data_IF_544277187275
#
_entry.id   IF_544277187275
#
_cell.length_a   1.000
_cell.length_b   1.000
_cell.length_c   1.000
_cell.angle_alpha   90.00
_cell.angle_beta   90.00
_cell.angle_gamma   90.00
#
_symmetry.space_group_name_H-M   'P 1'
#
loop_
_entity.id
_entity.type
_entity.pdbx_description
1 polymer ?
#
# COMPACT_ATOMS: atom_id res chain seq x y z
N UNK A 1 5.97 6.54 -12.45
CA UNK A 1 6.96 6.04 -11.89
C UNK A 1 7.91 5.84 -13.22
N UNK A 2 9.21 6.25 -12.92
CA UNK A 2 10.24 6.34 -13.88
C UNK A 2 11.22 5.45 -13.53
N UNK A 3 11.15 4.36 -13.52
CA UNK A 3 12.48 3.14 -13.23
C UNK A 3 13.33 3.63 -15.02
N UNK A 4 14.86 2.34 -14.41
CA UNK A 4 15.61 2.70 -15.19
C UNK A 4 15.90 0.74 -16.12
N UNK A 5 16.11 0.01 -14.58
CA UNK A 5 16.15 -0.99 -15.55
C UNK A 5 14.82 -1.94 -14.88
N UNK A 6 14.89 -3.17 -15.63
CA UNK A 6 13.55 -3.89 -15.67
C UNK A 6 13.00 -4.65 -14.09
N UNK A 7 14.37 -5.13 -13.70
CA UNK A 7 14.12 -5.40 -12.14
C UNK A 7 13.84 -4.58 -10.98
N UNK A 8 12.45 -4.25 -10.48
CA UNK A 8 12.40 -3.39 -9.78
C UNK A 8 11.67 -3.76 -8.64
N UNK A 9 12.18 -3.73 -7.46
CA UNK A 9 11.42 -4.25 -6.24
C UNK A 9 11.51 -3.07 -4.78
N UNK A 10 10.30 -2.48 -4.40
CA UNK A 10 9.89 -2.21 -3.28
C UNK A 10 9.89 -3.12 -2.22
N UNK A 11 10.34 -2.67 -1.19
CA UNK A 11 10.52 -3.66 0.39
C UNK A 11 9.77 -2.44 1.03
N UNK A 12 8.34 -2.49 1.36
CA UNK A 12 8.00 -2.06 2.34
C UNK A 12 7.57 -2.24 3.65
N UNK A 13 8.02 -1.31 4.71
CA UNK A 13 8.28 -2.41 5.95
C UNK A 13 7.16 -1.58 7.38
N UNK A 14 6.14 -1.98 7.54
CA UNK A 14 5.17 -1.28 8.24
C UNK A 14 4.31 -1.60 9.80
N UNK A 15 4.15 -1.01 11.01
CA UNK A 15 3.28 -1.15 11.89
C UNK A 15 2.41 -0.30 12.19
N UNK A 16 1.29 0.28 11.21
CA UNK A 16 0.57 0.97 11.20
C UNK A 16 0.39 1.29 9.73
N UNK A 17 -1.52 1.35 9.72
CA UNK A 17 -2.29 1.68 8.20
C UNK A 17 -2.05 2.91 8.08
N UNK A 18 -2.00 3.26 6.73
CA UNK A 18 -2.44 4.90 6.12
C UNK A 18 -3.74 4.96 6.53
N UNK A 19 -3.79 6.27 6.48
CA UNK A 19 -5.00 6.98 6.38
C UNK A 19 -5.89 6.40 5.10
N UNK A 20 -7.16 6.63 5.65
CA UNK A 20 -8.85 6.54 4.82
C UNK A 20 -9.60 5.73 5.33
N UNK A 21 -10.69 5.47 5.39
CA UNK A 21 -12.15 5.01 6.25
C UNK A 21 -11.70 3.29 5.49
N UNK A 22 -10.91 3.14 4.22
CA UNK A 22 -11.06 1.26 4.29
C UNK A 22 -10.01 0.33 5.44
N UNK A 23 -9.25 1.79 5.87
CA UNK A 23 -8.49 1.08 6.93
C UNK A 23 -8.83 0.55 8.27
N UNK A 24 -9.78 1.36 8.59
CA UNK A 24 -10.80 0.46 9.73
C UNK A 24 -10.21 0.99 10.92
N UNK A 25 -9.69 2.31 10.72
CA UNK A 25 -8.87 3.20 12.36
C UNK A 25 -9.58 3.98 12.80
N UNK A 26 -10.26 3.48 13.96
CA UNK A 26 -10.90 4.45 14.59
C UNK A 26 -10.42 5.62 15.34
N UNK A 27 -8.78 6.03 15.02
CA UNK A 27 -7.91 7.23 15.70
C UNK A 27 -6.95 7.50 14.69
N UNK A 28 -8.33 7.33 13.27
CA UNK A 28 -7.81 8.32 12.21
C UNK A 28 -8.18 9.81 11.74
N UNK A 29 -7.30 10.66 12.41
CA UNK A 29 -7.37 12.54 12.83
C UNK A 29 -7.86 12.58 10.85
N UNK A 30 -7.51 11.86 9.62
CA UNK A 30 -6.95 12.32 8.23
C UNK A 30 -8.05 10.90 7.74
N UNK A 31 -9.87 10.88 8.40
CA UNK A 31 -10.13 9.46 7.60
C UNK A 31 -10.53 10.18 5.77
N UNK A 32 -10.65 10.77 5.16
CA UNK A 32 -10.44 11.16 3.98
C UNK A 32 -9.46 11.10 3.06
N UNK A 33 -8.28 10.77 3.85
CA UNK A 33 -7.39 10.30 3.29
C UNK A 33 -6.00 11.52 2.59
N UNK A 34 -5.40 11.86 1.75
CA UNK A 34 -4.63 12.79 1.21
C UNK A 34 -5.53 13.92 0.51
N UNK A 35 -5.31 15.00 1.03
CA UNK A 35 -6.21 16.45 0.50
C UNK A 35 -6.25 16.67 -1.16
N UNK A 36 -4.83 16.15 -1.27
CA UNK A 36 -4.68 16.80 -3.23
C UNK A 36 -5.36 14.97 -4.11
N UNK A 37 -6.15 13.80 -3.50
CA UNK A 37 -6.91 13.02 -4.15
C UNK A 37 -5.74 12.08 -4.90
N UNK A 38 -4.63 11.75 -3.90
CA UNK A 38 -3.63 10.07 -4.38
C UNK A 38 -4.25 9.04 -3.42
N UNK A 39 -4.53 8.07 -4.25
CA UNK A 39 -5.34 7.31 -3.91
C UNK A 39 -4.23 5.96 -3.47
N UNK A 40 -4.23 4.85 -2.65
CA UNK A 40 -3.59 3.72 -2.58
C UNK A 40 -3.64 2.96 -4.09
N UNK A 41 -5.16 2.74 -4.60
CA UNK A 41 -5.38 2.56 -5.36
C UNK A 41 -4.69 3.01 -7.07
N UNK A 42 -4.47 3.70 -7.12
CA UNK A 42 -3.84 4.93 -8.32
C UNK A 42 -2.06 4.30 -7.42
N UNK A 43 -1.76 4.18 -6.74
CA UNK A 43 0.09 3.98 -6.58
C UNK A 43 -0.09 2.47 -6.89
N UNK A 44 -0.82 1.85 -6.37
CA UNK A 44 -0.68 0.40 -6.32
C UNK A 44 -1.19 -0.16 -7.73
N UNK A 45 -1.83 0.35 -8.36
CA UNK A 45 -2.03 -0.16 -9.92
C UNK A 45 -0.95 0.56 -10.53
N UNK A 46 -0.27 2.04 -10.43
CA UNK A 46 0.91 2.01 -11.02
C UNK A 46 2.26 0.90 -10.71
N UNK A 47 2.05 0.47 -9.84
CA UNK A 47 2.87 -0.16 -9.20
C UNK A 47 3.25 -1.57 -9.81
N UNK A 48 1.78 -2.21 -9.93
CA UNK A 48 1.62 -3.08 -11.05
C UNK A 48 2.00 -3.22 -12.62
N UNK A 49 1.64 -1.89 -13.27
CA UNK A 49 1.84 -1.72 -14.39
C UNK A 49 3.41 -1.74 -14.18
N UNK A 50 3.91 -0.82 -13.51
CA UNK A 50 5.38 -0.74 -13.71
C UNK A 50 5.89 -1.87 -13.21
N UNK A 51 5.52 -3.07 -12.85
CA UNK A 51 6.17 -4.24 -12.73
C UNK A 51 6.68 -4.28 -11.48
N UNK A 52 6.43 -3.76 -10.42
CA UNK A 52 7.67 -3.92 -9.51
C UNK A 52 7.32 -5.07 -8.31
N UNK A 53 8.53 -5.94 -7.81
CA UNK A 53 8.08 -6.63 -7.34
C UNK A 53 7.71 -6.36 -6.19
N UNK A 54 6.77 -6.01 -5.77
CA UNK A 54 6.32 -5.22 -4.11
C UNK A 54 6.45 -6.74 -2.97
N UNK A 55 6.76 -6.59 -1.58
CA UNK A 55 7.27 -6.97 -0.58
C UNK A 55 6.76 -5.97 0.68
N UNK A 56 6.49 -6.81 1.78
CA UNK A 56 5.83 -6.05 3.09
C UNK A 56 6.22 -6.45 4.19
N UNK A 57 7.08 -5.74 4.94
CA UNK A 57 7.74 -6.28 6.31
C UNK A 57 6.52 -6.01 7.03
N UNK A 58 5.65 -7.07 7.47
CA UNK A 58 5.14 -6.60 8.88
C UNK A 58 5.41 -6.55 10.25
N UNK A 59 5.53 -5.17 10.91
CA UNK A 59 5.72 -5.30 12.20
C UNK A 59 4.67 -6.03 13.36
N UNK A 60 3.41 -5.23 13.14
CA UNK A 60 2.19 -5.47 13.61
C UNK A 60 1.13 -5.82 13.08
N UNK A 61 0.17 -6.44 14.01
CA UNK A 61 -1.52 -6.73 13.61
C UNK A 61 -1.86 -5.63 12.80
N UNK A 62 -2.12 -4.49 13.08
CA UNK A 62 -2.47 -3.29 12.70
C UNK A 62 -2.47 -3.07 11.16
N UNK A 63 -1.58 -3.49 10.56
CA UNK A 63 -1.29 -3.43 9.27
C UNK A 63 -2.22 -4.49 8.55
N UNK A 64 -2.84 -5.41 9.17
CA UNK A 64 -3.68 -6.37 8.66
C UNK A 64 -4.61 -6.38 7.72
N UNK A 65 -5.27 -4.82 7.75
CA UNK A 65 -6.62 -4.59 6.54
C UNK A 65 -5.72 -3.86 5.75
N UNK A 66 -4.82 -3.18 6.03
CA UNK A 66 -4.58 -2.67 4.74
C UNK A 66 -3.33 -3.76 3.81
N UNK A 67 -3.10 -4.92 4.02
CA UNK A 67 -2.36 -5.58 3.50
C UNK A 67 -3.55 -6.22 3.08
N UNK A 68 -4.63 -6.36 3.11
CA UNK A 68 -5.97 -6.94 2.47
C UNK A 68 -6.60 -6.25 1.75
N UNK A 69 -6.52 -5.11 1.71
CA UNK A 69 -6.86 -3.97 0.71
C UNK A 69 -5.58 -3.99 -0.16
N UNK A 70 -4.72 -3.52 -0.15
CA UNK A 70 -3.47 -3.98 -1.14
C UNK A 70 -3.80 -4.94 -1.84
N UNK A 71 -3.48 -6.34 -0.88
CA UNK A 71 -3.43 -7.45 -2.03
C UNK A 71 -4.89 -7.62 -2.99
N UNK A 72 -5.88 -7.12 -2.55
CA UNK A 72 -7.30 -6.76 -3.72
C UNK A 72 -6.73 -5.43 -4.78
N UNK A 73 -5.96 -5.12 -5.08
CA UNK A 73 -5.32 -4.36 -5.92
C UNK A 73 -4.16 -4.56 -6.85
N UNK A 74 -3.23 -5.09 -5.88
CA UNK A 74 -1.94 -5.35 -6.66
C UNK A 74 -1.48 -6.78 -6.83
N UNK A 75 -3.12 -7.69 -6.28
CA UNK A 75 -2.08 -9.21 -6.17
C UNK A 75 -1.29 -9.26 -4.90
N UNK A 76 -1.39 -11.10 -4.80
CA UNK A 76 -0.61 -11.25 -3.50
C UNK A 76 0.46 -10.99 -3.47
N UNK A 77 1.26 -10.51 -2.55
CA UNK A 77 2.82 -10.59 -2.50
C UNK A 77 3.23 -11.21 -1.06
N UNK A 78 4.47 -11.21 -0.96
CA UNK A 78 4.87 -11.68 0.55
C UNK A 78 4.85 -10.83 1.55
N UNK A 79 5.03 -11.16 3.02
CA UNK A 79 4.36 -10.31 3.88
C UNK A 79 5.47 -11.31 5.18
#
# INVERSE_FOLDING_TARGET
MTWRNTTRVLLHIGDYPPHGHQFDNPEDDYPDGDPYGLTEEQVLREMRSAEIHYFFGKITEYTDTMIKVFQSIIGEFPV
#
